data_IF_792133647085
#
_entry.id   IF_792133647085
#
_cell.length_a   1.000
_cell.length_b   1.000
_cell.length_c   1.000
_cell.angle_alpha   90.00
_cell.angle_beta   90.00
_cell.angle_gamma   90.00
#
_symmetry.space_group_name_H-M   'P 1'
#
loop_
_entity.id
_entity.type
_entity.pdbx_description
1 polymer ?
#
# COMPACT_ATOMS: atom_id res chain seq x y z
N UNK A 1 -30.89 45.20 31.31
CA UNK A 1 -30.34 45.87 29.80
C UNK A 1 -28.85 45.80 30.69
N UNK A 2 -27.98 44.71 29.99
CA UNK A 2 -26.59 44.56 30.27
C UNK A 2 -26.11 45.75 28.73
N UNK A 3 -25.60 46.45 29.08
CA UNK A 3 -24.70 47.26 27.58
C UNK A 3 -23.64 46.64 27.21
N UNK A 4 -23.25 45.78 26.53
CA UNK A 4 -21.82 45.28 25.92
C UNK A 4 -20.73 45.89 25.45
N UNK A 5 -19.71 45.90 26.31
CA UNK A 5 -18.63 47.16 26.78
C UNK A 5 -18.41 47.78 25.25
N UNK A 6 -18.19 49.50 25.20
CA UNK A 6 -17.86 50.23 24.08
C UNK A 6 -16.65 49.58 23.46
N UNK A 7 -16.21 48.38 23.24
CA UNK A 7 -15.02 47.85 22.59
C UNK A 7 -15.16 46.93 21.71
N UNK A 8 -16.53 46.62 21.73
CA UNK A 8 -17.28 45.90 20.54
C UNK A 8 -17.68 46.47 19.64
N UNK A 9 -18.17 47.80 19.33
CA UNK A 9 -18.51 48.50 18.77
C UNK A 9 -17.57 49.17 17.88
N UNK A 10 -16.24 49.17 17.89
CA UNK A 10 -15.16 49.67 16.96
C UNK A 10 -14.21 48.41 17.08
N UNK A 11 -14.17 48.20 15.76
CA UNK A 11 -13.55 47.01 14.97
C UNK A 11 -11.82 47.55 15.07
N UNK A 12 -11.75 48.29 15.69
CA UNK A 12 -9.82 48.87 15.78
C UNK A 12 -9.59 48.57 17.04
N UNK A 13 -10.47 48.82 18.08
CA UNK A 13 -10.16 48.71 19.57
C UNK A 13 -9.97 46.62 19.71
N UNK A 14 -10.82 45.98 19.38
CA UNK A 14 -10.64 44.86 19.35
C UNK A 14 -9.57 44.20 18.89
N UNK A 15 -8.36 44.71 17.47
CA UNK A 15 -7.54 44.26 16.94
C UNK A 15 -6.37 44.88 17.61
N UNK A 16 -6.58 46.15 18.55
CA UNK A 16 -5.41 46.80 19.39
C UNK A 16 -5.42 45.97 20.35
N UNK A 17 -6.55 45.45 20.61
CA UNK A 17 -6.17 44.48 22.47
C UNK A 17 -6.01 43.56 21.81
N UNK A 18 -6.17 42.90 21.14
CA UNK A 18 -5.54 41.76 20.32
C UNK A 18 -3.68 41.80 20.03
N UNK A 19 -4.26 42.80 19.51
CA UNK A 19 -1.91 42.63 18.97
C UNK A 19 -1.23 42.96 20.18
N UNK A 20 -2.24 44.03 21.51
CA UNK A 20 -1.45 44.71 22.88
C UNK A 20 -1.28 42.92 23.52
N UNK A 21 -2.52 41.53 23.66
CA UNK A 21 -2.35 40.57 24.17
C UNK A 21 -1.37 39.79 23.44
N UNK A 22 -0.76 39.68 22.36
CA UNK A 22 0.03 39.23 21.50
C UNK A 22 -0.35 37.84 21.12
N UNK A 23 -1.55 37.67 20.66
CA UNK A 23 -2.74 36.87 20.49
C UNK A 23 -2.20 36.54 18.70
N UNK A 24 -2.15 37.73 18.20
CA UNK A 24 -1.83 38.08 16.47
C UNK A 24 -0.52 37.39 16.31
N UNK A 25 0.52 36.94 17.48
CA UNK A 25 1.41 36.70 16.94
C UNK A 25 1.57 35.43 16.73
N UNK A 26 0.66 34.54 17.61
CA UNK A 26 0.32 32.91 17.70
C UNK A 26 -0.56 32.91 16.31
N UNK A 27 -1.20 33.14 15.59
CA UNK A 27 -2.32 33.18 14.97
C UNK A 27 -2.16 33.53 13.42
N UNK A 28 -1.38 32.81 12.51
CA UNK A 28 -0.89 32.97 10.98
C UNK A 28 -2.04 33.95 10.40
N UNK A 29 -1.71 34.80 10.10
CA UNK A 29 -1.58 35.12 8.84
C UNK A 29 -3.02 35.58 8.16
N UNK A 30 -4.26 35.75 8.89
CA UNK A 30 -5.79 36.03 8.72
C UNK A 30 -5.68 37.29 8.87
N UNK A 31 -6.07 38.00 7.57
CA UNK A 31 -6.79 39.23 7.59
C UNK A 31 -8.26 39.28 8.08
N UNK A 32 -8.11 39.90 9.04
CA UNK A 32 -10.28 39.75 9.50
C UNK A 32 -10.65 40.68 8.25
N UNK A 33 -11.52 39.28 7.43
CA UNK A 33 -12.64 39.72 6.21
C UNK A 33 -14.29 40.41 6.88
N UNK A 34 -14.21 40.84 8.27
CA UNK A 34 -15.59 41.13 8.84
C UNK A 34 -16.01 40.41 10.21
N UNK A 35 -16.26 41.56 10.91
CA UNK A 35 -16.91 41.25 12.17
C UNK A 35 -18.40 41.08 11.96
N UNK A 36 -18.92 40.01 11.89
CA UNK A 36 -20.76 39.81 11.72
C UNK A 36 -21.41 40.06 13.53
N UNK A 37 -21.79 41.72 12.95
CA UNK A 37 -22.75 41.84 14.17
C UNK A 37 -23.82 40.90 14.17
N UNK A 38 -24.17 40.34 15.26
CA UNK A 38 -25.03 39.49 15.71
C UNK A 38 -26.22 40.68 16.17
N UNK A 39 -26.93 41.09 14.83
CA UNK A 39 -28.36 41.91 15.30
C UNK A 39 -29.11 41.43 16.37
N UNK A 40 -30.11 41.62 17.29
CA UNK A 40 -30.99 41.27 17.83
C UNK A 40 -31.90 40.71 16.06
N UNK A 41 -32.19 39.46 16.55
CA UNK A 41 -33.43 39.06 15.96
C UNK A 41 -34.90 39.20 16.13
N UNK A 42 -35.10 39.95 15.60
CA UNK A 42 -36.57 40.25 16.23
C UNK A 42 -37.47 39.21 16.17
N UNK A 43 -38.76 39.36 17.24
CA UNK A 43 -39.30 37.92 17.49
C UNK A 43 -40.20 37.24 16.31
N UNK A 44 -40.46 38.55 15.50
CA UNK A 44 -41.28 38.32 13.99
C UNK A 44 -40.46 38.69 13.16
N UNK A 45 -40.47 37.28 12.12
CA UNK A 45 -40.08 37.56 10.58
C UNK A 45 -40.45 38.14 9.76
N UNK A 46 -41.78 38.84 10.26
CA UNK A 46 -42.83 39.75 9.42
C UNK A 46 -42.05 41.00 9.01
N UNK A 47 -41.24 41.53 9.51
CA UNK A 47 -40.60 42.83 9.51
C UNK A 47 -39.30 42.96 8.54
N UNK A 48 -38.65 41.39 8.08
CA UNK A 48 -37.43 41.26 7.64
C UNK A 48 -38.21 40.85 6.44
N UNK A 49 -39.06 39.93 6.18
CA UNK A 49 -39.36 39.79 4.47
C UNK A 49 -40.65 40.48 4.01
N UNK A 50 -41.37 41.59 4.89
CA UNK A 50 -42.22 42.26 4.33
C UNK A 50 -43.48 41.05 3.92
N UNK A 51 -43.27 40.32 4.50
CA UNK A 51 -44.78 39.33 3.98
C UNK A 51 -45.00 38.91 5.22
N UNK A 52 -46.71 38.55 5.15
CA UNK A 52 -47.28 38.40 6.42
C UNK A 52 -47.35 36.54 6.40
N UNK A 53 -47.20 35.75 7.51
CA UNK A 53 -47.25 34.60 7.81
C UNK A 53 -47.97 33.55 6.95
N UNK A 54 -49.02 33.89 6.66
CA UNK A 54 -49.99 33.31 6.37
C UNK A 54 -49.49 33.38 4.97
N UNK A 55 -49.01 34.18 4.18
CA UNK A 55 -48.73 34.25 2.46
C UNK A 55 -47.24 33.75 2.42
N UNK A 56 -46.79 33.63 3.61
CA UNK A 56 -45.21 33.12 3.65
C UNK A 56 -45.73 31.28 3.12
N UNK A 57 -46.48 30.93 4.13
CA UNK A 57 -47.10 29.35 4.23
C UNK A 57 -47.75 29.10 2.93
N UNK A 58 -48.15 29.87 2.41
CA UNK A 58 -49.05 29.94 0.81
C UNK A 58 -47.71 29.78 0.00
N UNK A 59 -46.71 30.71 0.17
CA UNK A 59 -45.57 30.65 -1.06
C UNK A 59 -44.85 29.24 -0.77
N UNK A 60 -44.74 28.87 0.70
CA UNK A 60 -44.00 27.75 0.78
C UNK A 60 -44.55 26.23 0.52
N UNK A 61 -45.80 26.06 0.23
CA UNK A 61 -47.20 25.28 0.04
C UNK A 61 -47.05 24.99 -1.35
N UNK A 62 -46.86 26.36 -1.76
CA UNK A 62 -46.93 26.17 -3.70
C UNK A 62 -45.48 26.05 -3.98
N UNK A 63 -44.29 26.35 -3.75
CA UNK A 63 -43.16 25.94 -3.76
C UNK A 63 -42.87 24.38 -3.72
N UNK A 64 -43.32 23.47 -2.32
CA UNK A 64 -43.12 22.21 -1.89
C UNK A 64 -44.00 21.34 -2.98
N UNK A 65 -45.35 22.16 -3.75
CA UNK A 65 -46.17 21.56 -4.78
C UNK A 65 -45.63 21.36 -5.93
N UNK A 66 -44.84 22.79 -6.52
CA UNK A 66 -43.73 22.44 -7.85
C UNK A 66 -42.67 21.52 -7.14
N UNK A 67 -42.00 21.10 -6.31
CA UNK A 67 -40.89 20.27 -6.38
C UNK A 67 -41.62 18.80 -6.09
N UNK A 68 -42.86 18.45 -5.56
CA UNK A 68 -43.44 17.16 -5.90
C UNK A 68 -43.37 17.27 -6.86
N UNK A 69 -44.27 18.10 -8.17
CA UNK A 69 -44.55 17.85 -9.47
C UNK A 69 -43.09 17.49 -10.08
N UNK A 70 -42.04 17.77 -10.25
CA UNK A 70 -41.19 17.36 -10.33
C UNK A 70 -40.96 18.79 -12.15
N UNK A 71 -41.75 20.01 -11.42
CA UNK A 71 -41.18 20.62 -12.96
C UNK A 71 -39.65 21.33 -13.13
N UNK A 72 -39.14 20.76 -12.10
CA UNK A 72 -37.51 21.66 -12.35
C UNK A 72 -36.63 20.04 -11.69
N UNK A 73 -36.70 19.58 -13.30
CA UNK A 73 -35.41 18.22 -12.89
C UNK A 73 -33.77 18.64 -12.52
N UNK A 74 -33.62 20.16 -12.49
CA UNK A 74 -32.66 20.33 -11.44
C UNK A 74 -32.70 20.60 -10.49
N UNK A 75 -33.96 20.30 -9.85
CA UNK A 75 -33.53 20.43 -8.35
C UNK A 75 -34.65 19.96 -7.39
N UNK A 76 -34.66 18.49 -8.37
CA UNK A 76 -35.38 17.10 -8.53
C UNK A 76 -34.02 16.82 -7.55
N UNK A 77 -34.03 16.89 -6.08
CA UNK A 77 -33.44 16.00 -5.35
C UNK A 77 -32.14 14.70 -6.04
N UNK A 78 -31.37 14.96 -6.88
CA UNK A 78 -31.13 13.61 -7.33
C UNK A 78 -31.10 12.12 -6.73
N UNK A 79 -32.12 11.71 -6.85
CA UNK A 79 -32.46 10.11 -6.38
C UNK A 79 -30.88 9.54 -6.52
N UNK A 80 -30.33 9.66 -5.35
CA UNK A 80 -28.87 9.11 -5.35
C UNK A 80 -28.79 7.24 -5.50
N UNK A 81 -28.77 7.45 -7.28
CA UNK A 81 -28.99 6.08 -7.57
C UNK A 81 -28.60 5.25 -6.61
N UNK A 82 -28.95 3.80 -5.88
CA UNK A 82 -27.29 3.11 -5.00
C UNK A 82 -26.67 2.88 -6.06
N UNK A 83 -25.57 3.40 -5.70
CA UNK A 83 -23.91 2.97 -6.50
C UNK A 83 -23.78 1.75 -6.46
N UNK A 84 -23.85 1.14 -6.71
CA UNK A 84 -23.96 -0.36 -7.04
C UNK A 84 -22.20 -0.80 -6.47
N UNK A 85 -22.09 -1.85 -5.35
CA UNK A 85 -20.96 -2.07 -5.23
C UNK A 85 -20.11 -2.59 -6.14
N UNK A 86 -20.51 -3.02 -7.19
CA UNK A 86 -19.40 -3.35 -8.12
C UNK A 86 -19.02 -1.88 -9.81
N UNK A 87 -19.52 -0.74 -9.20
CA UNK A 87 -19.54 0.31 -9.79
C UNK A 87 -18.33 1.55 -9.36
N UNK A 88 -18.12 1.34 -7.38
CA UNK A 88 -17.14 1.75 -6.65
C UNK A 88 -16.17 1.16 -6.90
N UNK A 89 -16.32 -0.48 -6.39
CA UNK A 89 -14.70 -1.17 -7.32
C UNK A 89 -14.52 -0.57 -8.55
N UNK A 90 -15.20 -0.58 -9.72
CA UNK A 90 -14.45 -0.55 -11.18
C UNK A 90 -14.12 1.29 -11.19
N UNK A 91 -14.56 1.79 -10.08
CA UNK A 91 -14.14 3.31 -10.18
C UNK A 91 -12.67 3.11 -9.47
N UNK A 92 -12.48 2.65 -8.80
CA UNK A 92 -11.38 2.46 -7.42
C UNK A 92 -9.97 1.41 -8.32
N UNK A 93 -10.75 0.43 -8.79
CA UNK A 93 -9.65 0.01 -10.26
C UNK A 93 -9.11 1.02 -11.53
N UNK A 94 -10.21 1.98 -11.71
CA UNK A 94 -9.68 3.16 -13.05
C UNK A 94 -8.83 4.26 -12.26
N UNK A 95 -9.28 4.13 -10.73
CA UNK A 95 -8.04 5.34 -10.08
C UNK A 95 -6.76 4.68 -9.27
N UNK A 96 -6.75 3.37 -9.44
CA UNK A 96 -5.55 2.72 -9.16
C UNK A 96 -4.30 3.36 -9.95
N UNK A 97 -3.19 3.70 -9.18
CA UNK A 97 -2.10 3.97 -9.45
C UNK A 97 -1.06 2.74 -9.48
N UNK A 98 -0.10 2.47 -10.09
CA UNK A 98 0.71 1.02 -9.68
C UNK A 98 1.69 1.01 -8.41
N UNK A 99 1.69 2.21 -7.45
CA UNK A 99 2.64 2.24 -6.21
C UNK A 99 1.05 1.56 -5.34
N UNK A 100 -0.07 1.93 -5.67
CA UNK A 100 -1.05 1.88 -4.96
C UNK A 100 -1.37 0.17 -5.07
N UNK A 101 -1.33 -0.31 -6.32
CA UNK A 101 -1.04 -1.82 -6.07
C UNK A 101 -0.22 -2.49 -5.90
N UNK A 102 1.20 -2.19 -5.74
CA UNK A 102 2.28 -2.65 -5.28
C UNK A 102 2.21 -2.40 -3.51
N UNK A 103 1.46 -1.64 -2.62
CA UNK A 103 1.37 -1.43 -1.54
C UNK A 103 0.35 -2.55 -1.15
N UNK A 104 -0.71 -2.57 -2.23
CA UNK A 104 -2.07 -3.98 -1.55
C UNK A 104 -1.14 -5.40 -1.31
N UNK A 105 -0.45 -5.33 -2.59
CA UNK A 105 0.43 -6.94 -2.66
C UNK A 105 1.34 -7.35 -1.68
N UNK A 106 2.13 -6.25 -1.08
CA UNK A 106 3.48 -6.03 -0.18
C UNK A 106 2.73 -5.69 1.06
N UNK A 107 2.11 -5.36 1.39
CA UNK A 107 1.52 -4.54 2.96
C UNK A 107 -0.07 -4.97 2.60
N UNK A 108 -0.99 -5.62 2.60
CA UNK A 108 -1.94 -5.93 3.07
C UNK A 108 -2.10 -5.77 4.24
N UNK A 109 -3.71 -4.83 4.03
CA UNK A 109 -3.86 -4.41 5.59
C UNK A 109 -4.48 -5.66 6.32
N UNK A 110 -3.85 -5.64 7.56
CA UNK A 110 -4.52 -6.94 8.69
C UNK A 110 -5.76 -7.24 9.02
N UNK A 111 -7.11 -6.31 8.31
CA UNK A 111 -8.29 -7.24 8.05
C UNK A 111 -8.65 -7.46 7.10
N UNK A 112 -7.99 -7.73 5.88
CA UNK A 112 -8.14 -7.52 4.69
C UNK A 112 -7.27 -8.81 4.56
N UNK A 113 -6.49 -9.89 5.29
CA UNK A 113 -5.79 -10.53 4.69
C UNK A 113 -5.67 -11.98 4.50
N UNK A 114 -7.10 -12.32 4.29
CA UNK A 114 -8.08 -13.61 3.78
C UNK A 114 -7.83 -13.54 2.24
N UNK A 115 -7.16 -12.62 1.44
CA UNK A 115 -7.60 -12.35 0.07
C UNK A 115 -6.42 -13.81 -0.93
N UNK A 116 -6.54 -14.28 -2.22
CA UNK A 116 -5.69 -15.02 -3.34
C UNK A 116 -4.53 -14.04 -2.87
N UNK A 117 -4.70 -12.55 -3.50
CA UNK A 117 -3.66 -11.78 -3.67
C UNK A 117 -3.00 -11.49 -2.80
N UNK A 118 -3.05 -11.29 -0.96
CA UNK A 118 -2.28 -11.34 0.13
C UNK A 118 -1.26 -12.53 0.20
N UNK A 119 -1.89 -13.65 0.04
CA UNK A 119 -1.22 -15.14 0.41
C UNK A 119 -0.45 -14.96 -0.69
N UNK A 120 -0.43 -14.67 -1.80
CA UNK A 120 0.59 -14.47 -3.00
C UNK A 120 1.61 -13.66 -2.92
N UNK A 121 1.45 -12.18 -2.30
CA UNK A 121 2.41 -11.66 -1.70
C UNK A 121 3.24 -12.01 -0.50
N UNK A 122 2.82 -12.88 0.25
CA UNK A 122 3.39 -12.94 1.87
C UNK A 122 4.63 -14.31 0.91
N UNK A 123 3.64 -14.96 0.24
CA UNK A 123 4.76 -16.11 -0.52
C UNK A 123 5.63 -15.34 -1.50
N UNK A 124 5.48 -14.35 -1.97
CA UNK A 124 6.73 -14.02 -2.66
C UNK A 124 7.95 -13.49 -2.15
N UNK A 125 7.32 -12.92 -0.58
CA UNK A 125 8.15 -12.14 -0.02
C UNK A 125 9.03 -13.53 0.56
N UNK A 126 8.23 -14.38 1.29
CA UNK A 126 8.72 -15.69 2.11
C UNK A 126 9.57 -16.72 1.51
N UNK A 127 9.12 -17.16 0.53
CA UNK A 127 9.80 -18.29 -0.14
C UNK A 127 11.30 -18.02 -0.58
N UNK A 128 11.55 -17.10 -1.16
CA UNK A 128 13.10 -16.90 -1.43
C UNK A 128 13.94 -16.67 -0.56
N UNK A 129 13.64 -16.49 0.69
CA UNK A 129 14.42 -16.45 1.85
C UNK A 129 14.37 -17.41 2.61
N UNK A 130 13.03 -18.39 2.57
CA UNK A 130 13.54 -19.61 3.03
C UNK A 130 14.15 -20.44 2.35
N UNK A 131 14.30 -20.98 0.69
CA UNK A 131 14.72 -21.54 -0.02
C UNK A 131 16.65 -21.16 -0.04
N UNK A 132 16.53 -20.03 0.19
CA UNK A 132 18.25 -19.52 0.52
C UNK A 132 18.77 -19.73 1.83
N UNK A 133 18.03 -19.86 3.21
CA UNK A 133 18.65 -20.42 4.08
C UNK A 133 18.82 -22.06 3.84
N UNK A 134 17.11 -22.76 3.19
CA UNK A 134 17.76 -23.96 2.95
C UNK A 134 18.99 -24.56 2.46
N UNK A 135 19.07 -23.97 1.33
CA UNK A 135 20.03 -24.29 0.42
C UNK A 135 21.76 -23.67 0.86
N UNK A 136 21.61 -22.84 1.43
CA UNK A 136 23.03 -22.11 2.40
C UNK A 136 23.14 -22.92 3.38
N UNK A 137 22.01 -23.51 4.40
CA UNK A 137 22.27 -24.86 5.36
C UNK A 137 23.10 -26.10 4.93
N UNK A 138 22.42 -26.29 3.93
CA UNK A 138 22.58 -27.99 3.29
C UNK A 138 24.04 -27.78 2.68
N UNK A 139 24.30 -26.60 1.97
CA UNK A 139 25.75 -26.71 1.36
C UNK A 139 26.85 -26.15 2.63
N UNK A 140 26.52 -25.72 3.49
CA UNK A 140 27.19 -25.68 4.69
C UNK A 140 27.37 -26.72 5.37
N UNK A 141 26.61 -27.69 5.79
CA UNK A 141 26.61 -28.76 6.21
C UNK A 141 27.80 -29.55 5.53
N UNK A 142 27.85 -29.80 4.14
CA UNK A 142 28.54 -30.53 3.47
C UNK A 142 30.07 -29.68 3.58
N UNK A 143 30.06 -28.76 3.20
CA UNK A 143 31.02 -27.65 3.50
C UNK A 143 32.07 -28.27 4.62
N UNK A 144 31.13 -28.10 5.72
CA UNK A 144 31.62 -28.57 7.34
C UNK A 144 32.65 -29.74 7.20
N UNK A 145 32.24 -30.58 6.52
CA UNK A 145 32.88 -31.98 6.48
C UNK A 145 34.64 -31.98 5.68
N UNK A 146 34.41 -31.43 4.41
CA UNK A 146 35.58 -31.05 3.19
C UNK A 146 36.47 -29.98 4.26
N UNK A 147 35.79 -28.92 5.54
CA UNK A 147 36.39 -27.86 5.80
C UNK A 147 37.48 -28.48 7.07
N UNK A 148 36.58 -29.23 7.47
CA UNK A 148 37.81 -30.20 8.73
C UNK A 148 38.55 -31.21 8.22
N UNK A 149 38.55 -32.08 7.08
CA UNK A 149 39.86 -32.36 6.31
C UNK A 149 40.77 -31.63 5.65
N UNK A 150 40.36 -30.26 4.71
CA UNK A 150 41.28 -29.67 4.62
C UNK A 150 42.04 -28.96 5.79
N UNK A 151 41.42 -28.87 7.18
CA UNK A 151 42.28 -28.31 8.45
C UNK A 151 43.18 -29.39 8.80
N UNK A 152 42.79 -30.47 9.02
CA UNK A 152 43.80 -31.55 9.26
C UNK A 152 44.85 -31.98 8.01
N UNK A 153 45.05 -31.55 7.05
CA UNK A 153 45.83 -31.82 5.66
C UNK A 153 46.67 -30.57 5.78
N UNK A 154 46.26 -29.02 6.30
CA UNK A 154 46.70 -28.31 6.35
C UNK A 154 47.89 -27.71 7.48
N UNK A 155 47.42 -28.75 8.40
CA UNK A 155 48.44 -28.68 10.10
C UNK A 155 49.20 -29.75 10.21
N UNK A 156 49.21 -30.70 8.93
CA UNK A 156 49.85 -32.20 9.61
C UNK A 156 51.22 -32.15 10.16
N UNK A 157 51.52 -30.66 10.58
CA UNK A 157 53.00 -30.09 10.66
C UNK A 157 53.35 -29.57 11.64
N UNK A 158 51.99 -28.84 12.25
CA UNK A 158 51.72 -27.49 13.66
C UNK A 158 52.23 -28.48 14.33
N UNK A 159 52.62 -28.38 15.42
CA UNK A 159 53.02 -28.73 17.14
C UNK A 159 51.85 -27.86 17.41
N UNK A 160 51.06 -28.63 18.33
CA UNK A 160 49.83 -27.67 19.48
C UNK A 160 50.76 -28.11 20.54
N UNK A 161 50.57 -27.21 21.83
CA UNK A 161 50.78 -26.79 23.03
C UNK A 161 49.98 -28.01 23.40
N UNK A 162 48.72 -28.42 23.45
CA UNK A 162 48.03 -28.93 24.40
C UNK A 162 47.10 -29.58 23.33
N UNK A 163 46.38 -30.51 23.42
CA UNK A 163 45.47 -31.68 22.25
C UNK A 163 44.01 -31.15 22.20
N UNK A 164 43.56 -30.02 23.18
CA UNK A 164 42.39 -29.49 23.08
C UNK A 164 42.25 -28.06 22.62
N UNK A 165 43.39 -27.19 22.50
CA UNK A 165 43.74 -26.30 21.82
C UNK A 165 43.61 -26.61 20.25
N UNK A 166 43.98 -27.98 19.40
CA UNK A 166 43.68 -28.59 18.46
C UNK A 166 42.69 -28.80 18.26
N UNK A 167 41.91 -29.38 19.12
CA UNK A 167 40.32 -29.20 18.44
C UNK A 167 39.31 -28.27 18.46
N UNK A 168 39.31 -27.04 19.77
CA UNK A 168 39.30 -26.04 19.84
C UNK A 168 38.90 -24.97 18.04
N UNK A 169 40.62 -24.94 17.33
CA UNK A 169 41.19 -24.29 16.26
C UNK A 169 40.56 -25.06 15.28
N UNK A 170 40.34 -26.41 15.01
CA UNK A 170 39.60 -27.46 13.68
C UNK A 170 37.83 -27.26 14.43
N UNK A 171 37.53 -26.77 15.43
CA UNK A 171 35.89 -26.30 15.52
C UNK A 171 35.67 -25.09 14.77
N UNK A 172 36.83 -24.10 15.26
CA UNK A 172 35.87 -23.11 15.17
C UNK A 172 36.76 -22.74 13.26
N UNK A 173 37.62 -23.11 12.77
CA UNK A 173 38.27 -22.85 11.80
C UNK A 173 36.60 -23.81 10.95
N UNK A 174 36.34 -25.12 10.70
CA UNK A 174 35.81 -25.76 10.15
C UNK A 174 33.99 -24.94 10.19
N UNK A 175 33.68 -24.76 11.36
CA UNK A 175 32.23 -23.56 11.68
C UNK A 175 32.85 -22.59 10.68
N UNK A 176 33.63 -21.45 10.88
CA UNK A 176 33.86 -20.41 10.25
C UNK A 176 33.45 -20.37 9.06
N UNK A 177 34.65 -21.22 8.25
CA UNK A 177 34.56 -21.57 6.80
C UNK A 177 33.36 -22.23 6.07
N UNK A 178 32.50 -22.93 7.10
CA UNK A 178 31.55 -23.42 6.53
C UNK A 178 30.23 -22.50 6.59
N UNK A 179 30.40 -21.71 7.70
CA UNK A 179 29.07 -21.08 7.43
C UNK A 179 29.46 -19.48 6.23
N UNK A 180 30.46 -18.73 6.65
CA UNK A 180 30.99 -18.18 5.56
C UNK A 180 30.62 -18.18 4.26
N UNK A 181 30.94 -19.71 3.88
CA UNK A 181 30.84 -20.31 2.55
C UNK A 181 29.06 -20.59 2.81
N UNK A 182 28.46 -21.41 3.04
CA UNK A 182 26.93 -21.38 3.25
C UNK A 182 26.04 -20.12 3.18
N UNK A 183 26.48 -18.94 4.33
CA UNK A 183 26.19 -17.47 4.13
C UNK A 183 26.25 -17.04 2.50
N UNK A 184 27.47 -17.41 1.41
CA UNK A 184 27.73 -16.54 0.38
C UNK A 184 26.58 -17.58 -0.45
N UNK A 185 26.39 -18.85 -0.61
CA UNK A 185 25.53 -19.73 -1.61
C UNK A 185 24.24 -19.40 -1.14
N UNK A 186 23.84 -18.75 -0.25
CA UNK A 186 22.10 -18.80 0.74
C UNK A 186 22.34 -17.54 -0.07
N UNK A 187 22.73 -16.56 0.30
CA UNK A 187 22.27 -14.79 -0.01
C UNK A 187 22.09 -15.25 -2.22
N UNK A 188 22.98 -15.42 -2.45
CA UNK A 188 23.06 -16.19 -4.19
C UNK A 188 21.61 -16.71 -4.49
N UNK A 189 21.21 -17.91 -3.43
CA UNK A 189 20.08 -18.38 -4.47
C UNK A 189 19.04 -17.44 -3.82
N UNK A 190 18.85 -16.94 -3.40
CA UNK A 190 18.05 -15.64 -2.50
C UNK A 190 17.62 -14.88 -3.67
N UNK A 191 19.04 -14.07 -4.47
CA UNK A 191 19.03 -13.16 -5.54
C UNK A 191 17.93 -14.00 -6.47
N UNK A 192 18.62 -15.49 -6.96
CA UNK A 192 17.94 -15.94 -8.00
C UNK A 192 16.69 -16.33 -7.64
N UNK A 193 16.13 -16.79 -6.33
CA UNK A 193 14.77 -17.31 -6.00
C UNK A 193 13.75 -16.02 -6.42
N UNK A 194 14.22 -14.35 -5.85
CA UNK A 194 13.18 -13.19 -5.88
C UNK A 194 12.87 -13.07 -7.63
N UNK A 195 14.28 -13.52 -8.11
CA UNK A 195 14.31 -13.52 -9.66
C UNK A 195 13.17 -14.19 -10.12
N UNK A 196 12.91 -15.49 -10.00
CA UNK A 196 11.81 -16.13 -9.78
C UNK A 196 10.00 -15.87 -9.45
N UNK A 197 10.20 -15.27 -8.22
CA UNK A 197 8.59 -15.32 -7.76
C UNK A 197 8.28 -14.08 -7.25
N UNK A 198 9.01 -13.05 -6.76
CA UNK A 198 9.27 -12.00 -6.65
C UNK A 198 8.82 -10.74 -7.35
N UNK A 199 9.94 -10.70 -8.70
CA UNK A 199 10.20 -10.11 -9.83
C UNK A 199 8.58 -9.97 -10.62
N UNK A 200 8.37 -11.22 -11.12
CA UNK A 200 7.75 -11.18 -12.09
C UNK A 200 6.01 -10.55 -11.37
N UNK A 201 6.10 -10.58 -10.09
CA UNK A 201 4.84 -10.24 -9.22
C UNK A 201 4.60 -8.64 -9.31
N UNK A 202 6.03 -8.09 -8.81
CA UNK A 202 6.49 -6.63 -9.20
C UNK A 202 5.91 -6.40 -10.44
N UNK A 203 6.27 -6.49 -11.41
CA UNK A 203 6.06 -6.36 -12.57
C UNK A 203 4.28 -6.44 -13.10
N UNK A 204 3.53 -7.34 -12.83
CA UNK A 204 2.51 -7.26 -13.20
C UNK A 204 1.67 -6.77 -12.00
N UNK A 205 1.82 -6.20 -11.24
CA UNK A 205 1.76 -5.25 -10.33
C UNK A 205 1.82 -3.59 -10.99
N UNK A 206 2.60 -3.43 -11.22
CA UNK A 206 3.13 -2.41 -11.74
C UNK A 206 2.27 -2.20 -12.99
N UNK A 207 1.93 -3.11 -14.04
CA UNK A 207 1.28 -3.05 -15.34
C UNK A 207 -0.29 -3.13 -15.25
N UNK A 208 -0.68 -3.71 -13.60
CA UNK A 208 -2.23 -3.85 -13.93
C UNK A 208 -2.64 -5.08 -14.60
N UNK A 209 -1.78 -5.76 -15.15
CA UNK A 209 -2.19 -7.06 -16.36
C UNK A 209 -0.88 -8.22 -15.97
N UNK A 210 -1.54 -9.24 -16.04
CA UNK A 210 -0.33 -10.80 -16.23
C UNK A 210 0.03 -10.51 -17.64
N UNK A 211 1.01 -10.90 -17.96
CA UNK A 211 1.83 -10.80 -19.14
C UNK A 211 3.14 -12.26 -18.80
N UNK A 212 3.24 -13.00 -20.18
CA UNK A 212 4.08 -14.02 -20.09
C UNK A 212 5.42 -13.26 -19.87
N UNK A 213 5.96 -12.21 -20.39
CA UNK A 213 7.55 -12.06 -20.52
C UNK A 213 7.89 -10.98 -18.69
N UNK A 214 6.95 -10.90 -17.87
CA UNK A 214 7.08 -10.41 -16.97
C UNK A 214 7.86 -11.82 -16.13
N UNK A 215 8.17 -13.08 -16.54
CA UNK A 215 9.14 -14.06 -16.21
C UNK A 215 10.31 -14.26 -17.00
N UNK A 216 10.26 -13.40 -18.42
CA UNK A 216 11.63 -13.37 -18.94
C UNK A 216 12.50 -12.15 -18.11
N UNK A 217 11.92 -11.32 -18.00
CA UNK A 217 12.69 -10.21 -17.61
C UNK A 217 12.99 -10.69 -15.95
N UNK A 218 12.51 -10.69 -15.03
CA UNK A 218 12.21 -11.50 -13.70
C UNK A 218 13.86 -12.35 -13.64
N UNK A 219 13.50 -13.18 -14.40
CA UNK A 219 14.78 -14.28 -14.62
C UNK A 219 16.34 -13.87 -15.35
N UNK A 220 16.55 -13.29 -15.95
CA UNK A 220 17.11 -12.00 -16.73
C UNK A 220 17.69 -11.28 -15.78
N UNK A 221 17.14 -10.27 -15.27
CA UNK A 221 17.31 -9.70 -13.97
C UNK A 221 18.13 -10.43 -12.84
N UNK A 222 17.48 -11.11 -12.17
CA UNK A 222 18.28 -12.25 -11.16
C UNK A 222 19.49 -13.10 -11.34
N UNK A 223 19.59 -13.09 -12.81
CA UNK A 223 20.61 -14.03 -13.64
C UNK A 223 21.89 -12.75 -13.52
N UNK A 224 21.43 -11.76 -13.77
CA UNK A 224 22.28 -10.61 -14.68
C UNK A 224 22.98 -10.19 -13.12
N UNK A 225 22.37 -10.02 -12.17
CA UNK A 225 22.58 -9.75 -10.74
C UNK A 225 23.24 -10.64 -10.01
N UNK A 226 23.50 -11.82 -10.22
CA UNK A 226 23.84 -12.81 -9.70
C UNK A 226 24.98 -12.75 -10.11
N UNK A 227 25.46 -12.65 -11.61
CA UNK A 227 27.09 -12.39 -12.64
C UNK A 227 27.42 -10.99 -12.01
N UNK A 228 27.52 -10.30 -11.47
CA UNK A 228 27.49 -8.73 -11.01
C UNK A 228 29.11 -8.95 -10.83
N UNK A 229 29.99 -10.02 -10.20
CA UNK A 229 31.12 -9.86 -9.61
C UNK A 229 31.89 -10.89 -11.32
N UNK A 230 31.09 -11.30 -12.11
CA UNK A 230 32.06 -11.91 -12.99
C UNK A 230 32.90 -11.31 -14.05
N UNK A 231 32.07 -10.25 -14.24
CA UNK A 231 32.19 -9.07 -14.99
C UNK A 231 31.30 -8.32 -16.07
N UNK A 232 31.10 -7.46 -17.23
CA UNK A 232 29.89 -6.97 -17.95
C UNK A 232 29.29 -7.68 -19.08
N UNK A 233 30.72 -8.36 -19.44
CA UNK A 233 30.23 -9.32 -20.84
C UNK A 233 29.41 -10.40 -20.15
N UNK A 234 30.16 -11.20 -19.39
CA UNK A 234 29.19 -12.52 -18.29
C UNK A 234 28.03 -12.09 -18.08
N UNK A 235 27.70 -11.20 -17.29
CA UNK A 235 25.91 -10.56 -16.79
C UNK A 235 25.37 -10.22 -18.17
N UNK A 236 25.87 -9.66 -19.19
CA UNK A 236 25.01 -9.69 -20.68
C UNK A 236 24.70 -11.19 -20.61
N UNK A 237 25.35 -12.24 -21.27
CA UNK A 237 25.25 -13.31 -21.74
C UNK A 237 24.07 -14.21 -20.46
N UNK A 238 24.50 -13.65 -19.24
CA UNK A 238 23.89 -15.18 -18.00
C UNK A 238 22.78 -14.53 -18.29
N UNK A 239 22.14 -12.96 -18.43
CA UNK A 239 20.53 -12.58 -18.26
C UNK A 239 20.18 -12.68 -19.82
N UNK A 240 20.41 -12.87 -20.74
CA UNK A 240 20.33 -12.93 -21.98
C UNK A 240 19.60 -14.86 -22.15
N UNK A 241 20.25 -15.55 -21.42
CA UNK A 241 20.56 -16.97 -21.36
C UNK A 241 19.28 -17.41 -20.56
N UNK A 242 19.21 -16.99 -19.57
CA UNK A 242 18.56 -17.21 -18.62
C UNK A 242 17.25 -16.70 -18.79
N UNK A 243 16.88 -15.72 -19.73
CA UNK A 243 15.41 -15.03 -20.41
C UNK A 243 15.21 -16.33 -20.62
N UNK A 244 15.65 -16.85 -21.95
CA UNK A 244 14.45 -18.21 -22.67
C UNK A 244 13.73 -19.21 -21.73
N UNK A 245 14.24 -19.82 -20.63
CA UNK A 245 13.64 -20.58 -19.24
C UNK A 245 12.49 -19.60 -18.95
N UNK A 246 13.15 -18.69 -18.42
CA UNK A 246 11.60 -17.67 -17.87
C UNK A 246 10.30 -17.51 -18.74
N UNK A 247 11.04 -17.47 -20.54
CA UNK A 247 9.98 -17.00 -20.95
C UNK A 247 9.28 -18.13 -21.05
N UNK A 248 9.95 -19.73 -21.07
CA UNK A 248 8.78 -21.29 -21.79
C UNK A 248 8.10 -21.15 -20.17
N UNK A 249 8.70 -20.54 -19.24
CA UNK A 249 8.25 -20.78 -17.85
C UNK A 249 6.82 -20.00 -17.52
N UNK A 250 6.99 -18.41 -17.64
CA UNK A 250 5.98 -17.76 -18.32
C UNK A 250 4.76 -18.23 -19.21
N UNK A 251 4.72 -18.18 -20.20
CA UNK A 251 4.01 -18.70 -21.01
C UNK A 251 3.34 -20.52 -20.49
N UNK A 252 3.64 -21.16 -19.98
CA UNK A 252 3.44 -22.25 -18.90
C UNK A 252 2.52 -21.10 -17.90
N UNK A 253 3.05 -20.48 -17.38
CA UNK A 253 2.70 -19.98 -15.95
C UNK A 253 1.13 -19.57 -16.83
N UNK A 254 0.79 -18.80 -17.44
CA UNK A 254 -0.09 -17.75 -18.52
C UNK A 254 -1.40 -18.98 -19.07
N UNK A 255 -0.73 -20.22 -18.97
CA UNK A 255 -2.00 -20.78 -19.45
C UNK A 255 -2.34 -21.67 -18.39
N UNK A 256 -1.94 -21.76 -17.13
CA UNK A 256 -2.36 -22.43 -15.96
C UNK A 256 -3.27 -21.45 -15.17
N UNK A 257 -2.46 -19.79 -15.35
CA UNK A 257 -3.33 -18.97 -14.62
C UNK A 257 -4.66 -18.83 -15.11
N UNK A 258 -4.72 -18.69 -16.87
CA UNK A 258 -5.89 -18.69 -17.40
C UNK A 258 -6.76 -19.69 -16.76
N UNK A 259 -6.41 -20.88 -16.88
CA UNK A 259 -7.44 -22.14 -16.34
C UNK A 259 -8.01 -21.89 -15.25
N UNK A 260 -7.39 -21.51 -14.09
CA UNK A 260 -7.28 -21.43 -13.03
C UNK A 260 -8.12 -20.23 -12.64
N UNK A 261 -8.42 -19.50 -13.36
CA UNK A 261 -8.71 -17.94 -12.96
C UNK A 261 -8.21 -17.25 -12.12
N UNK A 262 -6.68 -17.44 -12.26
CA UNK A 262 -5.82 -16.14 -10.92
C UNK A 262 -5.07 -16.09 -11.97
N UNK A 263 -5.35 -14.55 -12.09
CA UNK A 263 -4.62 -13.94 -12.91
C UNK A 263 -4.68 -12.70 -12.39
N UNK A 264 -3.66 -11.75 -12.18
CA UNK A 264 -3.49 -11.19 -11.44
C UNK A 264 -4.59 -9.44 -11.35
N UNK A 265 -4.89 -9.37 -12.65
CA UNK A 265 -6.69 -9.07 -12.77
C UNK A 265 -7.50 -9.17 -11.96
N UNK A 266 -7.84 -10.61 -12.16
CA UNK A 266 -9.18 -11.07 -11.15
C UNK A 266 -8.36 -11.26 -9.75
N UNK A 267 -7.50 -11.59 -9.52
CA UNK A 267 -6.85 -11.33 -8.32
C UNK A 267 -6.62 -10.24 -7.27
N UNK A 268 -6.50 -8.94 -7.99
CA UNK A 268 -6.77 -7.85 -7.71
C UNK A 268 -8.39 -6.91 -7.65
N UNK A 269 -9.07 -7.55 -8.54
CA UNK A 269 -10.17 -7.38 -8.53
C UNK A 269 -11.24 -7.81 -7.17
N UNK A 270 -10.66 -8.79 -7.08
CA UNK A 270 -11.42 -9.80 -5.59
C UNK A 270 -10.70 -8.80 -4.45
N UNK A 271 -9.52 -8.53 -4.20
CA UNK A 271 -8.96 -7.45 -3.35
C UNK A 271 -9.60 -5.92 -2.90
N UNK A 272 -10.03 -5.66 -4.06
CA UNK A 272 -10.24 -3.84 -3.92
C UNK A 272 -11.91 -4.29 -4.05
N UNK A 273 -12.42 -5.37 -3.91
CA UNK A 273 -14.10 -5.72 -3.97
C UNK A 273 -14.02 -5.78 -2.39
N UNK A 274 -13.11 -6.57 -1.74
CA UNK A 274 -13.00 -6.91 -0.29
C UNK A 274 -12.65 -5.70 0.60
N UNK A 275 -11.99 -4.70 -0.24
CA UNK A 275 -11.98 -3.54 0.51
C UNK A 275 -13.06 -2.54 0.63
N UNK A 276 -13.89 -2.23 -0.74
CA UNK A 276 -14.94 -1.79 -0.68
C UNK A 276 -16.11 -2.29 0.26
N UNK A 277 -15.89 -4.06 0.14
CA UNK A 277 -16.93 -3.98 1.15
C UNK A 277 -17.03 -3.89 2.89
N UNK A 278 -15.28 -3.81 3.14
CA UNK A 278 -15.16 -3.25 4.33
C UNK A 278 -15.38 -1.65 4.57
N UNK A 279 -15.21 -1.11 3.34
CA UNK A 279 -15.41 0.03 4.06
C UNK A 279 -17.20 0.64 4.15
N UNK A 280 -18.05 -0.02 3.18
CA UNK A 280 -19.05 -0.13 2.97
C UNK A 280 -19.99 -0.24 4.55
N UNK A 281 -19.27 -1.27 5.35
CA UNK A 281 -19.57 -1.70 7.19
C UNK A 281 -19.03 -0.75 7.77
N UNK A 282 -17.92 0.40 7.22
CA UNK A 282 -17.27 0.93 8.55
C UNK A 282 -18.15 2.10 8.56
N UNK A 283 -18.77 2.49 7.08
CA UNK A 283 -19.42 3.88 7.19
C UNK A 283 -20.96 3.48 8.03
N UNK A 284 -21.56 3.99 9.01
CA UNK A 284 -22.39 4.45 9.97
C UNK A 284 -23.21 4.82 9.23
N UNK A 285 -24.48 4.04 8.82
CA UNK A 285 -26.00 4.11 8.41
C UNK A 285 -26.07 5.87 8.58
N UNK A 286 -26.07 6.43 7.24
CA UNK A 286 -25.83 8.07 7.57
C UNK A 286 -27.47 8.25 7.73
N UNK A 287 -27.16 9.26 9.00
CA UNK A 287 -28.42 9.79 9.74
C UNK A 287 -29.59 10.69 8.91
N UNK A 288 -30.09 9.50 8.10
CA UNK A 288 -31.09 9.92 7.31
C UNK A 288 -32.29 9.02 8.06
N UNK A 289 -32.20 8.75 9.28
CA UNK A 289 -33.48 7.98 9.64
C UNK A 289 -33.42 8.55 10.90
N UNK A 290 -32.62 9.62 11.30
CA UNK A 290 -32.65 10.15 12.60
C UNK A 290 -33.81 11.46 12.72
N UNK A 291 -34.21 11.88 11.74
CA UNK A 291 -35.59 12.66 11.21
C UNK A 291 -36.66 11.92 10.51
N UNK A 292 -37.24 11.28 11.31
CA UNK A 292 -38.69 10.63 10.93
C UNK A 292 -39.55 10.62 12.32
#
# INVERSE_FOLDING_TARGET
MEEAPESYKNVTDVVNTCQAAGISNKVLKLRPIGVIKVMEVPEDDSDLLGKSVEQLNSDLAHRDAIIKGGLIDELAIRETVPVSEEDEVNEFIARSTALTRLKCVFFPNNAISDTTLSHAGQLAKGLPVLMGAGVGFTVGVVRAVTAYDQFVRSHQLTAWRTPEMAKRRAADYTLLRSMTFGISVGLKTTILATGCFTFPLIISACQGRTSFWEYAVGWGTSCFLFCINRGRRQMLVAGAVAAFPGLVYGCLNMVVSRTLRLTFEEMYHEQVRAIVHHRIQEEPPKLSEAVQ
#
